data_IF_334127948034
#
_entry.id   IF_334127948034
#
_cell.length_a   1.000
_cell.length_b   1.000
_cell.length_c   1.000
_cell.angle_alpha   90.00
_cell.angle_beta   90.00
_cell.angle_gamma   90.00
#
_symmetry.space_group_name_H-M   'P 1'
#
loop_
_entity.id
_entity.type
_entity.pdbx_description
1 polymer ?
#
# COMPACT_ATOMS: atom_id res chain seq x y z
N UNK A 1 -1.38 11.69 -0.12
CA UNK A 1 -0.83 12.76 0.59
C UNK A 1 -1.19 14.26 0.27
N UNK A 2 -0.33 14.47 -1.21
CA UNK A 2 -0.66 15.39 -1.36
C UNK A 2 -1.95 16.18 -1.61
N UNK A 3 -2.83 15.25 -2.20
CA UNK A 3 -4.63 16.01 -2.31
C UNK A 3 -5.08 15.94 -0.94
N UNK A 4 -4.82 15.40 0.04
CA UNK A 4 -4.99 15.79 1.41
C UNK A 4 -4.36 17.08 2.01
N UNK A 5 -3.19 17.75 1.38
CA UNK A 5 -2.93 18.69 2.18
C UNK A 5 -1.60 18.57 2.61
N UNK A 6 -1.24 17.20 3.23
CA UNK A 6 0.18 16.64 3.14
C UNK A 6 1.17 17.43 2.13
N UNK A 7 2.91 17.37 2.72
CA UNK A 7 3.61 17.64 1.25
C UNK A 7 4.57 16.69 2.35
N UNK A 8 4.83 15.97 1.46
CA UNK A 8 5.64 14.63 1.43
C UNK A 8 7.29 15.18 1.52
N UNK A 9 7.94 14.57 2.55
CA UNK A 9 9.38 15.34 2.38
C UNK A 9 10.18 13.73 2.30
N UNK A 10 10.00 12.52 2.50
CA UNK A 10 10.22 10.94 2.07
C UNK A 10 8.81 9.72 2.62
N UNK A 11 9.20 8.98 1.24
CA UNK A 11 8.11 7.77 1.79
C UNK A 11 8.77 6.44 1.39
N UNK A 12 9.36 5.61 2.17
CA UNK A 12 9.46 4.55 2.01
C UNK A 12 8.54 3.27 2.63
N UNK A 13 8.87 2.41 1.14
CA UNK A 13 7.56 1.98 0.83
C UNK A 13 8.07 -0.18 0.21
N UNK A 14 7.70 -0.81 1.29
CA UNK A 14 8.15 -2.19 0.86
C UNK A 14 7.00 -2.82 1.01
N UNK A 15 6.82 -3.80 -0.20
CA UNK A 15 6.12 -5.00 -0.48
C UNK A 15 6.37 -6.23 -0.43
N UNK A 16 6.05 -6.69 0.65
CA UNK A 16 6.37 -8.18 0.78
C UNK A 16 5.10 -9.27 0.04
N UNK A 17 5.61 -10.03 -0.88
CA UNK A 17 5.06 -10.67 -1.73
C UNK A 17 5.25 -12.19 -1.57
N UNK A 18 4.03 -12.91 -0.88
CA UNK A 18 3.28 -14.51 -0.55
C UNK A 18 3.29 -15.15 -2.22
N UNK A 19 3.92 -16.13 -2.61
CA UNK A 19 3.83 -17.00 -3.61
C UNK A 19 3.26 -18.20 -2.82
N UNK A 20 2.18 -19.11 -3.11
CA UNK A 20 1.63 -19.98 -2.99
C UNK A 20 0.97 -20.70 -3.79
N UNK A 21 0.71 -22.16 -3.74
CA UNK A 21 -0.30 -22.99 -4.99
C UNK A 21 -1.26 -22.29 -5.46
N UNK A 22 -1.34 -22.25 -6.88
CA UNK A 22 -2.41 -22.26 -7.36
C UNK A 22 -3.50 -23.60 -7.89
N UNK A 23 -4.88 -23.27 -7.34
CA UNK A 23 -5.40 -24.37 -8.02
C UNK A 23 -5.85 -25.32 -9.33
N UNK A 24 -5.27 -23.96 -10.58
CA UNK A 24 -4.94 -24.58 -11.57
C UNK A 24 -3.81 -25.28 -12.34
N UNK A 25 -2.99 -25.12 -11.11
CA UNK A 25 -1.36 -25.76 -11.13
C UNK A 25 -0.24 -24.58 -11.25
N UNK A 26 0.68 -25.41 -10.63
CA UNK A 26 1.87 -23.69 -10.43
C UNK A 26 1.35 -23.22 -9.03
N UNK A 27 2.04 -21.61 -9.34
CA UNK A 27 2.12 -20.99 -8.61
C UNK A 27 1.43 -19.30 -8.61
N UNK A 28 0.90 -18.74 -7.82
CA UNK A 28 -0.21 -18.07 -8.02
C UNK A 28 0.53 -16.72 -6.50
N UNK A 29 0.39 -15.91 -6.81
CA UNK A 29 0.69 -14.58 -5.73
C UNK A 29 -0.74 -14.91 -4.88
N UNK A 30 -0.70 -14.92 -3.37
CA UNK A 30 -1.58 -15.37 -2.55
C UNK A 30 -1.81 -14.13 -2.00
N UNK A 31 -0.49 -13.17 -1.77
CA UNK A 31 -0.54 -12.30 -0.89
C UNK A 31 0.37 -11.06 -1.06
N UNK A 32 0.31 -9.75 -1.12
CA UNK A 32 0.74 -8.77 -0.91
C UNK A 32 0.63 -7.99 0.23
N UNK A 33 1.48 -8.07 1.70
CA UNK A 33 1.83 -7.01 2.38
C UNK A 33 3.00 -5.27 2.24
N UNK A 34 1.70 -4.47 2.15
CA UNK A 34 2.67 -2.99 1.58
C UNK A 34 3.12 -2.64 3.13
N UNK A 35 4.23 -1.97 3.75
CA UNK A 35 4.44 -1.06 4.65
C UNK A 35 5.00 0.09 4.06
N UNK A 36 4.25 1.15 4.85
CA UNK A 36 4.68 2.52 4.25
C UNK A 36 4.99 3.14 5.65
N UNK A 37 6.46 4.01 5.58
CA UNK A 37 6.52 5.07 6.52
C UNK A 37 6.87 6.02 6.04
N UNK A 38 6.74 7.46 6.15
CA UNK A 38 6.59 8.96 5.75
C UNK A 38 6.91 9.97 6.47
N UNK A 39 7.59 10.37 5.96
CA UNK A 39 8.27 11.86 6.95
C UNK A 39 7.02 12.42 5.66
N UNK A 40 5.63 13.28 6.15
CA UNK A 40 5.05 14.47 5.41
C UNK A 40 4.61 15.58 6.76
N UNK A 41 5.26 16.37 6.31
CA UNK A 41 4.27 17.99 7.00
C UNK A 41 2.77 18.05 6.65
N UNK A 42 2.45 19.06 6.89
CA UNK A 42 0.83 19.40 7.23
C UNK A 42 -0.45 18.06 7.39
N UNK A 43 0.01 16.84 7.76
CA UNK A 43 -0.80 15.95 8.10
C UNK A 43 -0.59 15.23 9.03
N UNK A 44 -1.71 14.74 10.04
CA UNK A 44 -1.65 14.03 11.12
C UNK A 44 -1.99 12.71 10.69
N UNK A 45 -1.25 11.40 11.31
CA UNK A 45 -1.59 9.99 11.33
C UNK A 45 -2.90 9.45 10.69
N UNK A 46 -3.90 10.69 11.16
CA UNK A 46 -5.05 9.95 10.82
C UNK A 46 -5.33 9.95 9.37
N UNK A 47 -5.45 11.36 8.84
CA UNK A 47 -4.81 11.95 7.92
C UNK A 47 -4.08 11.01 6.95
N UNK A 48 -3.07 10.70 7.20
CA UNK A 48 -1.98 9.76 6.19
C UNK A 48 -2.58 8.63 5.97
N UNK A 49 -3.07 7.67 7.05
CA UNK A 49 -3.56 6.42 6.78
C UNK A 49 -4.68 6.50 6.02
N UNK A 50 -5.57 7.55 6.05
CA UNK A 50 -6.79 7.73 4.70
C UNK A 50 -6.11 7.73 3.68
N UNK A 51 -5.41 8.72 3.04
CA UNK A 51 -4.91 8.62 2.01
C UNK A 51 -4.00 7.77 1.57
N UNK A 52 -3.20 7.00 2.39
CA UNK A 52 -2.45 5.55 2.26
C UNK A 52 -3.64 4.62 1.59
N UNK A 53 -4.60 4.50 2.68
CA UNK A 53 -5.68 3.39 1.87
C UNK A 53 -6.32 4.41 0.84
N UNK A 54 -6.22 5.07 0.66
CA UNK A 54 -7.10 5.85 -1.04
C UNK A 54 -6.04 5.10 -1.70
N UNK A 55 -4.55 5.39 -1.44
CA UNK A 55 -3.80 5.06 -2.50
C UNK A 55 -3.83 3.55 -2.75
N UNK A 56 -3.95 2.97 -2.04
CA UNK A 56 -4.07 1.51 -2.02
C UNK A 56 -5.07 0.72 -2.94
N UNK A 57 -6.10 1.62 -2.76
CA UNK A 57 -7.40 1.32 -3.69
C UNK A 57 -7.36 1.86 -4.98
N UNK A 58 -6.71 3.08 -4.89
CA UNK A 58 -6.44 3.76 -6.48
C UNK A 58 -5.36 4.01 -7.25
N UNK A 59 -4.41 3.00 -6.82
CA UNK A 59 -3.07 2.21 -7.29
C UNK A 59 -3.36 1.62 -8.95
N UNK A 60 -2.50 1.69 -9.74
CA UNK A 60 -2.87 1.42 -10.91
C UNK A 60 -2.48 -0.19 -10.92
N UNK A 61 -1.70 -0.53 -10.09
CA UNK A 61 -1.05 -1.99 -9.90
C UNK A 61 -1.72 -2.89 -8.85
N UNK A 62 -2.57 -1.68 -8.13
CA UNK A 62 -3.49 -2.83 -6.95
C UNK A 62 -4.55 -3.05 -7.73
N UNK A 63 -4.88 -2.41 -8.68
CA UNK A 63 -6.30 -2.26 -9.92
C UNK A 63 -6.05 -3.93 -10.62
N UNK A 64 -5.09 -3.64 -10.86
CA UNK A 64 -4.41 -4.76 -11.89
C UNK A 64 -4.07 -5.96 -11.17
N UNK A 65 -3.92 -6.23 -9.76
CA UNK A 65 -3.81 -6.87 -9.09
C UNK A 65 -4.92 -7.40 -8.13
N UNK A 66 -5.84 -7.52 -8.28
CA UNK A 66 -7.54 -8.13 -7.92
C UNK A 66 -7.56 -9.67 -7.86
N UNK A 67 -6.92 -9.97 -8.19
CA UNK A 67 -6.83 -11.53 -7.79
C UNK A 67 -5.95 -12.11 -6.51
N UNK A 68 -5.35 -10.90 -6.09
CA UNK A 68 -4.51 -11.25 -4.86
C UNK A 68 -5.08 -10.67 -3.45
N UNK A 69 -4.92 -11.10 -2.78
CA UNK A 69 -5.18 -10.04 -1.25
C UNK A 69 -4.08 -9.16 -0.87
N UNK A 70 -4.08 -7.96 -1.07
CA UNK A 70 -3.65 -6.31 -0.77
C UNK A 70 -3.58 -6.42 0.48
N UNK A 71 -2.59 -5.84 1.39
CA UNK A 71 -2.87 -5.48 2.66
C UNK A 71 -1.70 -4.38 2.73
N UNK A 72 -2.52 -3.44 3.97
CA UNK A 72 -1.14 -1.86 3.93
C UNK A 72 -1.32 -1.54 5.25
N UNK A 73 0.32 -1.45 6.13
CA UNK A 73 0.41 -0.99 7.00
C UNK A 73 1.02 0.59 6.92
N UNK A 74 0.71 1.64 7.21
CA UNK A 74 1.31 3.26 6.57
C UNK A 74 1.27 3.75 7.88
N UNK A 75 2.53 4.47 8.74
CA UNK A 75 2.63 5.29 9.44
C UNK A 75 3.25 5.90 9.02
N UNK A 76 3.23 7.43 10.01
CA UNK A 76 4.43 8.78 10.29
C UNK A 76 5.56 7.99 10.90
N UNK A 77 6.93 8.75 10.38
CA UNK A 77 7.98 8.28 10.92
C UNK A 77 8.30 9.35 12.07
#
# INVERSE_FOLDING_TARGET
>A
VAKAGGAPQALDVTADVTLGADPDGGFKITEIKLTVEGEVENLDADGFQAAAQAAKVGCPVSKALTGTTITLDASLA
#
